data_IF_913820896248
#
_entry.id   IF_913820896248
#
_cell.length_a   1.000
_cell.length_b   1.000
_cell.length_c   1.000
_cell.angle_alpha   90.00
_cell.angle_beta   90.00
_cell.angle_gamma   90.00
#
_symmetry.space_group_name_H-M   'P 1'
#
loop_
_entity.id
_entity.type
_entity.pdbx_description
1 polymer ?
#
# COMPACT_ATOMS: atom_id res chain seq x y z
N UNK A 1 18.21 -13.55 -17.83
CA UNK A 1 17.20 -12.60 -17.39
C UNK A 1 16.28 -13.11 -17.17
N UNK A 2 15.11 -13.29 -16.43
CA UNK A 2 13.90 -14.25 -16.19
C UNK A 2 12.87 -12.82 -16.18
N UNK A 3 12.02 -12.86 -17.42
CA UNK A 3 10.70 -12.23 -17.11
C UNK A 3 9.47 -12.97 -16.44
N UNK A 4 9.71 -13.93 -16.04
CA UNK A 4 8.94 -14.91 -15.13
C UNK A 4 8.55 -13.92 -13.20
N UNK A 5 9.20 -13.47 -13.12
CA UNK A 5 9.52 -12.67 -11.83
C UNK A 5 8.83 -11.69 -11.96
N UNK A 6 8.62 -10.84 -13.09
CA UNK A 6 7.55 -9.76 -13.39
C UNK A 6 6.39 -9.77 -13.19
N UNK A 7 6.03 -10.68 -13.69
CA UNK A 7 4.47 -11.58 -13.53
C UNK A 7 3.71 -11.78 -12.26
N UNK A 8 4.71 -12.14 -11.49
CA UNK A 8 4.24 -12.50 -10.05
C UNK A 8 4.21 -11.95 -9.51
N UNK A 9 5.05 -10.14 -9.71
CA UNK A 9 4.61 -8.89 -8.31
C UNK A 9 3.12 -8.47 -8.90
N UNK A 10 2.02 -8.94 -9.93
CA UNK A 10 1.12 -8.72 -9.93
C UNK A 10 -0.10 -8.76 -9.14
N UNK A 11 0.33 -10.14 -8.45
CA UNK A 11 -0.92 -10.81 -7.53
C UNK A 11 -1.01 -9.94 -6.23
N UNK A 12 -0.54 -8.61 -5.87
CA UNK A 12 -1.08 -7.49 -4.75
C UNK A 12 -1.41 -6.43 -5.53
N UNK A 13 -1.39 -6.11 -6.74
CA UNK A 13 -1.98 -5.11 -7.48
C UNK A 13 -2.49 -5.55 -8.36
N UNK A 14 -4.26 -5.21 -7.87
CA UNK A 14 -5.31 -5.18 -8.95
C UNK A 14 -5.05 -4.68 -10.17
N UNK A 15 -5.63 -5.45 -11.30
CA UNK A 15 -5.73 -5.16 -12.84
C UNK A 15 -6.74 -4.53 -12.68
N UNK A 16 -6.18 -3.21 -13.44
CA UNK A 16 -7.49 -2.17 -14.04
C UNK A 16 -6.93 -2.55 -15.22
N UNK A 17 -8.21 -2.28 -16.13
CA UNK A 17 -8.14 -2.74 -17.75
C UNK A 17 -6.98 -2.05 -18.58
N UNK A 18 -6.31 -1.47 -18.04
CA UNK A 18 -5.19 0.08 -18.78
C UNK A 18 -3.75 -0.88 -18.75
N UNK A 19 -3.51 -1.95 -18.03
CA UNK A 19 -2.42 -2.58 -17.85
C UNK A 19 -1.57 -1.37 -16.46
N UNK A 20 -2.20 -0.53 -16.08
CA UNK A 20 -2.17 0.24 -15.50
C UNK A 20 -1.64 -0.07 -13.36
N UNK A 21 -0.88 -0.63 -13.48
CA UNK A 21 -0.81 -0.76 -11.84
C UNK A 21 -0.85 -0.09 -11.02
N UNK A 22 -1.77 0.27 -10.05
CA UNK A 22 -1.95 1.35 -9.49
C UNK A 22 -2.25 0.94 -7.63
N UNK A 23 -1.45 1.72 -6.98
CA UNK A 23 -0.87 1.52 -5.56
C UNK A 23 -2.41 2.10 -4.87
N UNK A 24 -2.39 1.52 -3.65
CA UNK A 24 -3.11 1.43 -2.76
C UNK A 24 -3.30 2.59 -1.76
N UNK A 25 -2.18 3.19 -1.97
CA UNK A 25 -2.72 4.59 -1.12
C UNK A 25 -2.84 5.82 -2.46
N UNK A 26 -2.73 5.60 -3.74
CA UNK A 26 -2.97 6.14 -5.07
C UNK A 26 -4.25 6.50 -5.82
N UNK A 27 -4.79 5.31 -5.57
CA UNK A 27 -6.41 5.43 -5.88
C UNK A 27 -7.29 4.73 -4.93
N UNK A 28 -8.23 5.53 -3.82
CA UNK A 28 -9.39 5.00 -3.09
C UNK A 28 -10.60 4.74 -3.76
N UNK A 29 -10.49 4.50 -5.25
CA UNK A 29 -11.78 4.21 -6.23
C UNK A 29 -11.92 3.20 -6.23
N UNK A 30 -13.67 2.80 -6.20
CA UNK A 30 -13.77 0.87 -6.32
C UNK A 30 -15.28 1.01 -7.07
N UNK A 31 -15.30 0.14 -7.92
CA UNK A 31 -16.33 0.33 -8.72
C UNK A 31 -16.79 -1.25 -9.22
N UNK A 32 -17.98 -1.78 -9.10
CA UNK A 32 -18.37 -3.22 -9.36
C UNK A 32 -17.89 -3.19 -10.96
N UNK A 33 -17.46 -4.56 -10.67
CA UNK A 33 -17.02 -4.72 -12.79
C UNK A 33 -17.72 -6.27 -12.81
N UNK A 34 -18.10 -6.21 -13.92
CA UNK A 34 -19.18 -6.76 -14.25
C UNK A 34 -18.65 -8.62 -14.85
N UNK A 35 -17.27 -8.36 -14.94
CA UNK A 35 -16.74 -9.96 -14.92
C UNK A 35 -16.31 -10.41 -13.43
N UNK A 36 -16.78 -9.46 -12.56
CA UNK A 36 -16.62 -9.73 -10.84
C UNK A 36 -18.16 -10.09 -10.62
N UNK A 37 -19.21 -9.74 -11.25
CA UNK A 37 -20.56 -9.89 -10.85
C UNK A 37 -20.95 -8.47 -10.09
N UNK A 38 -20.47 -7.82 -10.80
CA UNK A 38 -20.19 -6.09 -10.18
C UNK A 38 -19.94 -5.88 -8.51
N UNK A 39 -19.00 -7.36 -8.27
CA UNK A 39 -18.30 -6.67 -7.03
C UNK A 39 -17.34 -5.86 -6.84
N UNK A 40 -17.07 -4.80 -5.81
CA UNK A 40 -16.40 -3.78 -6.01
C UNK A 40 -15.54 -4.17 -5.60
N UNK A 41 -14.12 -3.76 -6.76
CA UNK A 41 -12.90 -4.00 -7.27
C UNK A 41 -12.46 -2.67 -7.01
N UNK A 42 -10.96 -2.19 -6.97
CA UNK A 42 -10.11 -1.31 -7.15
C UNK A 42 -9.72 -0.88 -8.06
N UNK A 43 -10.13 0.28 -8.52
CA UNK A 43 -9.76 0.77 -10.28
C UNK A 43 -9.20 2.36 -10.01
N UNK A 44 -8.39 2.59 -11.27
CA UNK A 44 -7.38 3.42 -11.36
C UNK A 44 -8.90 5.00 -11.42
N UNK A 45 -8.28 6.12 -11.34
CA UNK A 45 -8.96 7.34 -11.48
C UNK A 45 -9.78 7.23 -12.40
N UNK A 46 -8.83 7.28 -13.95
CA UNK A 46 -9.42 6.93 -15.48
C UNK A 46 -9.74 5.59 -15.73
N UNK A 47 -9.81 4.42 -15.21
CA UNK A 47 -11.00 3.67 -15.06
C UNK A 47 -12.15 3.84 -14.28
N UNK A 48 -12.07 4.71 -13.36
CA UNK A 48 -12.80 5.02 -12.60
C UNK A 48 -14.18 6.20 -13.23
N UNK A 49 -13.50 6.80 -13.76
CA UNK A 49 -14.33 8.08 -14.57
C UNK A 49 -15.26 7.33 -15.80
N UNK A 50 -14.44 6.71 -16.27
CA UNK A 50 -14.76 6.04 -17.61
C UNK A 50 -16.21 4.90 -17.34
N UNK A 51 -15.95 4.43 -15.98
CA UNK A 51 -17.12 3.11 -15.60
C UNK A 51 -18.31 3.87 -15.05
N UNK A 52 -18.34 5.09 -14.88
CA UNK A 52 -18.98 6.29 -14.25
C UNK A 52 -19.85 6.54 -15.16
N UNK A 53 -19.08 6.92 -16.57
CA UNK A 53 -20.04 7.37 -17.61
C UNK A 53 -20.95 5.99 -18.38
N UNK A 54 -20.21 4.73 -18.32
CA UNK A 54 -20.92 3.95 -18.66
C UNK A 54 -22.27 3.44 -17.94
N UNK A 55 -22.14 3.67 -16.75
CA UNK A 55 -23.37 3.73 -16.21
C UNK A 55 -24.53 4.77 -16.36
N UNK A 56 -24.13 6.08 -16.45
CA UNK A 56 -24.81 7.57 -17.02
C UNK A 56 -25.60 7.16 -18.81
N UNK A 57 -24.56 6.53 -19.37
CA UNK A 57 -25.27 6.24 -20.67
C UNK A 57 -25.83 4.92 -20.73
N UNK A 58 -26.19 4.35 -19.56
CA UNK A 58 -27.03 3.28 -19.75
C UNK A 58 -28.14 3.46 -19.08
N UNK A 59 -28.12 4.43 -18.06
CA UNK A 59 -29.64 4.94 -17.19
C UNK A 59 -30.05 6.48 -18.23
N UNK A 60 -29.20 6.75 -19.34
CA UNK A 60 -30.22 7.52 -20.62
C UNK A 60 -30.90 6.93 -21.37
N UNK A 61 -30.74 5.39 -21.69
CA UNK A 61 -32.05 5.23 -22.40
C UNK A 61 -33.35 3.99 -22.39
N UNK A 62 -33.79 4.18 -21.00
CA UNK A 62 -34.96 3.58 -20.50
C UNK A 62 -35.47 5.18 -20.21
N UNK A 63 -36.41 5.47 -21.23
CA UNK A 63 -37.67 6.40 -20.14
C UNK A 63 -38.98 5.33 -19.34
N UNK A 64 -38.92 5.65 -18.07
CA UNK A 64 -40.23 5.54 -17.53
C UNK A 64 -40.34 4.11 -16.73
N UNK A 65 -41.63 4.50 -15.78
CA UNK A 65 -41.20 4.65 -14.18
C UNK A 65 -41.51 3.46 -12.89
N UNK A 66 -40.87 3.07 -12.18
CA UNK A 66 -41.05 2.51 -11.27
C UNK A 66 -40.23 2.97 -9.88
N UNK A 67 -41.37 3.60 -9.21
CA UNK A 67 -41.21 3.63 -7.20
C UNK A 67 -40.68 2.62 -6.95
N UNK A 68 -39.26 2.37 -6.67
CA UNK A 68 -39.35 1.39 -5.29
C UNK A 68 -38.53 2.48 -4.44
N UNK A 69 -38.92 3.24 -3.65
CA UNK A 69 -38.39 3.47 -2.37
C UNK A 69 -37.05 2.59 -1.55
N UNK A 70 -36.58 3.44 -0.80
CA UNK A 70 -35.57 3.35 -0.02
C UNK A 70 -36.26 2.73 1.16
N UNK A 71 -35.53 1.90 2.12
CA UNK A 71 -35.34 1.37 3.53
C UNK A 71 -34.26 1.81 4.15
N UNK A 72 -34.34 2.58 4.60
CA UNK A 72 -33.61 2.33 6.29
C UNK A 72 -33.32 1.17 6.95
N UNK A 73 -32.67 0.49 7.39
CA UNK A 73 -32.67 -0.31 8.64
C UNK A 73 -31.63 -1.11 9.05
N UNK A 74 -30.35 -0.20 9.92
CA UNK A 74 -30.06 -0.61 10.97
C UNK A 74 -30.23 -1.91 11.06
N UNK A 75 -29.05 -2.55 11.83
CA UNK A 75 -28.83 -3.71 12.86
C UNK A 75 -29.30 -4.80 13.03
N UNK A 76 -28.68 -5.73 13.18
CA UNK A 76 -29.14 -7.34 13.40
C UNK A 76 -27.70 -8.00 13.40
N UNK A 77 -27.11 -8.23 14.66
CA UNK A 77 -26.47 -9.09 15.35
C UNK A 77 -26.75 -10.97 14.96
N UNK A 78 -25.89 -11.45 14.06
CA UNK A 78 -25.41 -12.58 14.35
C UNK A 78 -24.30 -13.46 14.54
N UNK A 79 -23.64 -13.26 15.58
CA UNK A 79 -22.14 -13.80 16.03
C UNK A 79 -22.60 -15.70 15.81
N UNK A 80 -22.01 -15.70 15.04
CA UNK A 80 -21.21 -17.13 14.98
C UNK A 80 -20.38 -17.05 15.56
N UNK A 81 -20.02 -17.72 16.76
CA UNK A 81 -18.48 -18.08 17.39
C UNK A 81 -17.93 -19.13 16.88
N UNK A 82 -16.71 -18.38 16.25
CA UNK A 82 -15.73 -19.55 15.88
C UNK A 82 -14.53 -19.20 17.07
N UNK A 83 -14.11 -20.38 17.43
CA UNK A 83 -13.04 -20.59 18.37
C UNK A 83 -11.62 -19.86 18.22
N UNK A 84 -11.17 -19.45 18.66
CA UNK A 84 -10.14 -18.01 18.71
C UNK A 84 -8.44 -19.37 18.51
N UNK A 85 -8.38 -19.33 17.27
CA UNK A 85 -7.40 -20.09 16.27
C UNK A 85 -6.46 -18.84 15.63
N UNK A 86 -5.85 -18.30 16.92
CA UNK A 86 -4.60 -16.71 16.27
C UNK A 86 -4.13 -17.54 14.70
N UNK A 87 -5.20 -16.61 14.18
CA UNK A 87 -4.61 -16.46 12.41
C UNK A 87 -3.11 -16.18 11.96
N UNK A 88 -2.43 -17.29 11.96
CA UNK A 88 -0.87 -16.90 11.45
C UNK A 88 -1.23 -16.39 10.51
N UNK A 89 -1.10 -15.29 10.23
CA UNK A 89 -1.15 -14.73 8.94
C UNK A 89 -0.24 -15.33 7.70
N UNK A 90 -0.55 -16.39 7.31
CA UNK A 90 0.48 -17.72 6.15
C UNK A 90 1.02 -16.50 5.25
N UNK A 91 2.13 -16.00 5.49
CA UNK A 91 3.33 -15.55 4.63
C UNK A 91 2.89 -15.74 3.11
N UNK A 92 2.43 -15.15 2.25
CA UNK A 92 2.45 -15.82 1.09
C UNK A 92 3.79 -16.19 0.44
N UNK A 93 3.42 -17.34 -0.44
CA UNK A 93 4.65 -18.33 -0.80
C UNK A 93 5.86 -17.41 -1.73
N UNK A 94 5.48 -16.36 -1.86
CA UNK A 94 5.80 -15.26 -2.64
C UNK A 94 6.88 -13.98 -2.05
N UNK A 95 6.73 -13.96 -0.93
CA UNK A 95 7.30 -13.06 0.07
C UNK A 95 9.05 -13.60 -0.05
N UNK A 96 9.80 -13.95 -1.19
CA UNK A 96 10.98 -13.53 -1.01
C UNK A 96 12.34 -14.23 0.18
N UNK A 97 12.33 -15.32 0.57
CA UNK A 97 13.14 -15.41 1.62
C UNK A 97 14.44 -14.56 1.67
N UNK A 98 14.53 -13.14 2.14
CA UNK A 98 15.54 -12.17 2.09
C UNK A 98 16.02 -11.76 3.59
N UNK A 99 16.74 -12.59 4.53
CA UNK A 99 17.24 -12.24 5.28
C UNK A 99 17.20 -10.84 6.06
N UNK A 100 16.90 -10.09 6.95
CA UNK A 100 16.41 -9.01 7.64
C UNK A 100 18.02 -8.53 8.36
N UNK A 101 18.92 -9.38 8.25
CA UNK A 101 20.49 -9.11 7.93
C UNK A 101 21.20 -9.45 6.79
N UNK A 102 21.61 -8.31 6.30
CA UNK A 102 22.07 -8.67 4.74
C UNK A 102 23.61 -7.44 4.64
N UNK A 103 24.30 -8.09 4.46
CA UNK A 103 26.03 -7.70 4.47
C UNK A 103 25.91 -6.76 3.20
N UNK A 104 25.44 -6.89 1.95
CA UNK A 104 25.07 -6.27 0.64
C UNK A 104 23.90 -5.26 0.77
N UNK A 105 23.46 -4.67 2.47
CA UNK A 105 22.13 -3.77 2.39
C UNK A 105 22.45 -2.22 2.25
N UNK A 106 21.99 -1.02 1.43
CA UNK A 106 22.33 0.14 1.92
C UNK A 106 22.07 0.80 2.62
N UNK A 107 21.31 0.26 3.81
CA UNK A 107 20.79 0.49 4.94
C UNK A 107 20.02 -0.34 6.00
N UNK A 108 19.96 -0.61 6.86
CA UNK A 108 19.00 -1.65 7.98
C UNK A 108 18.91 -1.12 9.20
N UNK A 109 17.72 -0.99 9.47
CA UNK A 109 17.41 -0.37 11.05
C UNK A 109 15.98 -0.82 11.53
N UNK A 110 16.10 -0.03 12.75
CA UNK A 110 14.45 -0.07 13.13
C UNK A 110 14.29 0.98 12.79
N UNK A 111 13.08 1.52 12.62
CA UNK A 111 12.30 2.74 12.26
C UNK A 111 10.42 2.87 12.91
N UNK A 112 10.55 3.85 13.29
CA UNK A 112 8.42 3.67 13.24
C UNK A 112 7.93 4.41 12.10
N UNK A 113 6.99 3.31 11.63
CA UNK A 113 6.45 3.47 10.68
C UNK A 113 4.79 3.86 10.86
N UNK A 114 3.87 4.66 10.32
CA UNK A 114 2.93 5.15 10.11
C UNK A 114 2.18 5.04 9.12
N UNK A 115 0.99 4.39 8.58
CA UNK A 115 0.14 4.28 6.84
C UNK A 115 -0.34 6.17 6.96
N UNK A 116 0.02 6.28 6.91
CA UNK A 116 -0.95 8.43 7.57
C UNK A 116 -0.76 8.59 8.66
N UNK A 117 -1.53 10.22 8.54
CA UNK A 117 -1.56 10.98 10.26
C UNK A 117 -2.42 10.05 11.34
N UNK A 118 -3.49 9.07 10.95
CA UNK A 118 -4.64 9.03 12.05
C UNK A 118 -4.50 7.42 11.83
N UNK A 119 -2.85 6.60 11.64
CA UNK A 119 -2.99 5.40 11.82
C UNK A 119 -1.59 4.99 12.80
N UNK A 120 -2.00 4.13 13.44
CA UNK A 120 -0.83 3.69 14.01
C UNK A 120 0.55 3.36 14.31
N UNK A 121 1.24 4.41 14.96
CA UNK A 121 2.96 3.81 14.95
C UNK A 121 3.30 2.31 15.37
N UNK A 122 4.13 1.47 14.06
CA UNK A 122 4.63 0.75 14.51
C UNK A 122 5.93 0.62 14.60
N UNK A 123 6.74 -0.22 15.48
CA UNK A 123 8.57 0.04 15.63
C UNK A 123 8.52 -1.39 14.39
N UNK A 124 9.15 -1.15 13.10
CA UNK A 124 9.53 -2.66 12.43
C UNK A 124 11.22 -2.21 12.14
N UNK A 125 11.72 -3.39 12.19
CA UNK A 125 12.71 -3.35 11.17
C UNK A 125 12.46 -3.50 10.09
N UNK A 126 14.13 -2.50 9.34
CA UNK A 126 13.79 -1.68 7.67
C UNK A 126 15.05 -2.10 7.04
N UNK A 127 14.99 -2.61 5.58
CA UNK A 127 16.13 -2.70 4.66
C UNK A 127 16.11 -2.37 3.57
N UNK A 128 16.99 -1.51 3.20
CA UNK A 128 17.15 -0.85 1.36
C UNK A 128 18.11 -2.04 1.02
N UNK A 129 17.50 -2.00 0.01
CA UNK A 129 18.29 -3.56 -0.92
C UNK A 129 17.83 -3.55 -2.14
N UNK A 130 18.99 -3.10 -3.04
CA UNK A 130 18.66 -2.78 -4.78
C UNK A 130 17.34 -2.08 -5.05
N UNK A 131 17.20 -1.02 -4.53
CA UNK A 131 16.05 -0.25 -4.46
C UNK A 131 14.91 -0.43 -4.27
N UNK A 132 14.91 -1.58 -3.29
CA UNK A 132 13.34 -2.03 -2.84
C UNK A 132 13.75 -2.09 -1.43
N UNK A 133 13.13 -1.36 -0.53
CA UNK A 133 12.71 -1.40 0.53
C UNK A 133 11.59 -2.93 1.24
N UNK A 134 12.45 -3.44 2.04
CA UNK A 134 11.67 -4.37 3.38
C UNK A 134 11.35 -4.08 4.09
N UNK A 135 10.39 -4.64 4.99
CA UNK A 135 9.81 -4.19 6.06
C UNK A 135 9.79 -5.63 6.94
N UNK A 136 10.11 -6.22 8.02
CA UNK A 136 10.22 -6.99 9.00
C UNK A 136 9.58 -6.81 10.66
N UNK A 137 9.13 -7.82 11.32
CA UNK A 137 8.70 -7.91 12.40
C UNK A 137 10.08 -7.34 13.28
N UNK A 138 10.94 -8.46 12.86
CA UNK A 138 12.46 -8.08 14.06
C UNK A 138 13.63 -8.24 13.00
N UNK A 139 14.81 -8.05 13.59
CA UNK A 139 16.39 -7.98 12.83
C UNK A 139 16.23 -9.19 12.82
N UNK A 140 16.02 -10.38 12.96
CA UNK A 140 16.61 -12.04 12.93
C UNK A 140 15.70 -12.70 11.90
N UNK A 141 14.28 -12.18 11.69
CA UNK A 141 13.83 -12.36 10.73
C UNK A 141 14.38 -12.96 9.36
N UNK A 142 13.88 -14.09 8.82
CA UNK A 142 14.33 -14.61 7.48
C UNK A 142 13.41 -14.39 6.25
N UNK A 143 12.32 -13.87 6.43
CA UNK A 143 11.35 -13.37 5.68
C UNK A 143 10.09 -11.80 6.02
N UNK A 144 10.66 -11.16 4.63
CA UNK A 144 9.71 -9.78 4.73
C UNK A 144 8.49 -9.74 4.82
N UNK A 145 7.71 -8.86 5.83
CA UNK A 145 6.41 -9.02 5.91
C UNK A 145 5.87 -8.20 4.43
N UNK A 146 6.78 -7.01 4.33
CA UNK A 146 6.35 -6.12 3.24
C UNK A 146 7.40 -5.93 2.20
N UNK A 147 7.14 -5.94 0.83
CA UNK A 147 8.32 -5.35 -0.19
C UNK A 147 7.90 -4.27 -0.67
N UNK A 148 8.48 -3.07 -0.98
CA UNK A 148 7.93 -2.26 -1.95
C UNK A 148 8.96 -1.19 -2.74
N UNK A 149 9.53 -1.47 -3.91
CA UNK A 149 10.15 -1.04 -4.89
C UNK A 149 10.15 0.73 -4.73
N UNK A 150 11.16 1.11 -4.70
CA UNK A 150 11.36 2.49 -4.41
C UNK A 150 11.52 3.42 -5.35
N UNK A 151 11.41 2.65 -6.81
CA UNK A 151 11.39 3.83 -8.19
C UNK A 151 10.27 4.30 -8.08
N UNK A 152 10.14 5.85 -8.50
CA UNK A 152 9.36 6.37 -8.79
C UNK A 152 8.56 7.13 -7.68
N UNK A 153 9.32 6.91 -5.92
CA UNK A 153 8.70 7.17 -4.89
C UNK A 153 9.71 9.09 -4.83
N UNK A 154 9.11 9.57 -3.70
CA UNK A 154 9.92 10.49 -3.31
C UNK A 154 10.06 10.63 -1.62
N UNK A 155 11.21 11.58 -1.04
CA UNK A 155 11.11 11.57 0.29
C UNK A 155 11.26 13.26 0.58
N UNK A 156 10.65 13.20 1.62
CA UNK A 156 10.22 15.15 1.80
C UNK A 156 10.54 14.65 3.52
N UNK A 157 11.59 15.84 3.82
CA UNK A 157 11.92 15.91 5.14
C UNK A 157 11.02 16.74 5.69
N UNK A 158 10.51 16.31 7.10
CA UNK A 158 9.42 17.48 7.96
C UNK A 158 10.04 18.56 8.44
N UNK A 159 10.30 19.89 8.03
CA UNK A 159 11.39 20.92 8.84
C UNK A 159 9.83 21.95 9.38
N UNK A 160 9.72 21.06 10.76
CA UNK A 160 9.02 22.04 11.58
C UNK A 160 9.94 22.57 13.07
N UNK A 161 9.85 23.40 13.05
CA UNK A 161 10.99 24.06 14.27
C UNK A 161 10.60 23.34 15.58
N UNK A 162 9.08 23.26 15.60
CA UNK A 162 8.68 22.11 16.98
C UNK A 162 8.53 20.77 16.34
N UNK A 163 8.48 20.90 15.49
CA UNK A 163 7.79 18.79 15.27
C UNK A 163 9.17 18.07 15.06
N UNK A 164 9.72 17.64 15.89
CA UNK A 164 10.35 16.00 15.74
C UNK A 164 11.39 16.08 14.58
N UNK A 165 12.27 16.45 14.34
CA UNK A 165 13.38 16.34 13.23
C UNK A 165 13.14 15.26 12.74
N UNK A 166 13.20 14.04 13.86
CA UNK A 166 12.92 12.74 13.19
C UNK A 166 12.26 11.75 12.70
N UNK A 167 11.42 12.72 11.85
CA UNK A 167 10.66 12.97 11.07
C UNK A 167 10.40 12.55 9.62
N UNK A 168 10.38 11.79 8.42
CA UNK A 168 10.08 12.26 7.35
C UNK A 168 8.77 11.70 6.19
N UNK A 169 8.48 11.56 5.27
CA UNK A 169 7.71 11.32 4.37
C UNK A 169 8.19 10.88 3.08
N UNK A 170 7.33 10.00 3.25
CA UNK A 170 7.18 8.43 1.40
C UNK A 170 6.31 9.14 1.11
N UNK A 171 6.42 9.62 0.28
CA UNK A 171 5.31 9.91 -1.04
C UNK A 171 5.78 8.99 -2.79
N UNK A 172 4.40 8.94 -3.18
CA UNK A 172 4.50 8.15 -4.25
C UNK A 172 3.15 8.99 -5.46
N UNK A 173 3.62 9.94 -6.55
CA UNK A 173 2.99 10.89 -7.07
C UNK A 173 2.49 11.88 -6.30
N UNK A 174 3.52 12.65 -5.50
CA UNK A 174 2.90 13.66 -4.22
C UNK A 174 1.75 13.26 -3.49
N UNK A 175 0.96 12.07 -3.26
CA UNK A 175 0.33 11.18 -2.44
C UNK A 175 1.29 10.66 -1.10
N UNK A 176 1.09 11.06 0.37
CA UNK A 176 1.37 10.87 1.81
C UNK A 176 1.14 8.91 1.11
N UNK A 177 2.35 8.61 1.14
CA UNK A 177 2.04 7.07 0.86
C UNK A 177 2.50 6.30 2.75
N UNK A 178 3.79 6.84 2.98
CA UNK A 178 3.85 6.78 4.91
C UNK A 178 4.64 7.59 5.31
N UNK A 179 4.74 7.40 7.05
CA UNK A 179 5.35 8.13 7.62
C UNK A 179 6.63 7.59 8.19
N UNK A 180 7.69 8.08 8.18
CA UNK A 180 8.46 7.52 9.24
C UNK A 180 9.03 8.14 10.13
N UNK A 181 9.20 7.66 11.46
CA UNK A 181 10.63 8.53 12.31
C UNK A 181 11.54 7.40 13.20
N UNK A 182 12.25 7.83 13.24
CA UNK A 182 13.48 7.45 13.67
C UNK A 182 14.13 8.15 15.14
N UNK A 183 14.65 7.21 15.77
CA UNK A 183 15.20 7.75 17.14
C UNK A 183 16.04 8.98 17.34
N UNK A 184 16.28 9.30 16.54
CA UNK A 184 17.35 10.64 16.92
C UNK A 184 17.52 11.37 15.09
N UNK A 185 17.97 12.59 15.01
CA UNK A 185 18.30 13.36 14.15
C UNK A 185 19.41 12.81 13.05
N UNK A 186 19.93 12.19 13.45
CA UNK A 186 21.01 11.99 12.44
C UNK A 186 21.16 10.45 11.47
N UNK A 187 20.51 9.58 12.35
CA UNK A 187 19.86 8.64 11.85
C UNK A 187 18.94 8.79 10.67
N UNK A 188 17.77 10.13 11.13
CA UNK A 188 16.83 10.14 10.09
C UNK A 188 17.59 11.03 8.67
N UNK A 189 18.04 11.82 8.90
CA UNK A 189 19.25 11.98 7.82
C UNK A 189 19.89 10.66 6.70
N UNK A 190 20.37 9.95 7.92
CA UNK A 190 20.91 8.69 6.69
C UNK A 190 19.61 8.13 5.99
N UNK A 191 18.46 7.75 6.52
CA UNK A 191 17.63 7.02 6.11
C UNK A 191 16.81 7.80 5.23
N UNK A 192 16.80 9.36 5.34
CA UNK A 192 16.60 9.86 4.08
C UNK A 192 17.40 10.02 2.74
N UNK A 193 18.63 9.72 2.78
CA UNK A 193 19.98 10.03 1.72
C UNK A 193 20.12 8.98 1.38
N UNK A 194 19.79 7.56 1.71
CA UNK A 194 19.00 6.14 1.17
C UNK A 194 17.89 6.37 0.63
N UNK A 195 17.10 6.61 0.98
CA UNK A 195 15.98 6.38 0.22
C UNK A 195 15.42 7.40 -1.08
N UNK A 196 16.67 8.35 -0.99
CA UNK A 196 16.56 9.56 -1.67
C UNK A 196 17.67 8.49 -2.90
N UNK A 197 18.73 7.87 -2.57
CA UNK A 197 19.24 7.57 -3.63
C UNK A 197 18.33 6.12 -4.49
N UNK A 198 17.77 5.66 -3.37
CA UNK A 198 17.11 4.65 -3.56
C UNK A 198 15.60 4.74 -4.56
N UNK A 199 15.24 6.30 -4.95
CA UNK A 199 14.24 6.63 -5.43
C UNK A 199 14.85 6.57 -7.01
N UNK A 200 16.17 6.76 -7.05
CA UNK A 200 16.22 7.99 -8.55
C UNK A 200 16.90 6.11 -9.22
N UNK A 201 16.97 6.43 -10.52
CA UNK A 201 17.25 5.38 -11.68
C UNK A 201 18.71 5.14 -11.67
#
# INVERSE_FOLDING_TARGET
MDTSAFEKFLCAYITCFVFQIICQACSSNKHGLDYMKNHPARVCDHCFEELQKQDNMYTSKNGSPLNHRSPTNALSTVLHSIPSGRKQKKIPAALKEVSANIEDSSISGYLYRSKGTKKPWKHLWFVIKNKVLYTYAASEDVAALESLPLLGFTVAEVKDEHLESKVFHLLHKNTLFYIFRSDDYQSAQKWIEAFQEATIL
#
